data_IF_418925949037
#
_entry.id   IF_418925949037
#
_cell.length_a   1.000
_cell.length_b   1.000
_cell.length_c   1.000
_cell.angle_alpha   90.00
_cell.angle_beta   90.00
_cell.angle_gamma   90.00
#
_symmetry.space_group_name_H-M   'P 1'
#
loop_
_entity.id
_entity.type
_entity.pdbx_description
1 polymer ?
#
# COMPACT_ATOMS: atom_id res chain seq x y z
N UNK A 1 30.97 -3.52 15.03
CA UNK A 1 31.06 -2.42 14.00
C UNK A 1 29.87 -2.22 12.87
N UNK A 2 29.06 -3.00 13.14
CA UNK A 2 27.87 -3.63 11.89
C UNK A 2 26.90 -2.76 12.45
N UNK A 3 26.75 -1.70 13.22
CA UNK A 3 25.49 -1.67 13.21
C UNK A 3 25.50 -0.12 13.46
N UNK A 4 26.43 0.66 13.45
CA UNK A 4 26.57 2.48 13.10
C UNK A 4 26.23 2.12 11.56
N UNK A 5 27.08 1.00 10.71
CA UNK A 5 26.41 1.74 8.97
C UNK A 5 25.23 1.52 8.64
N UNK A 6 24.12 0.60 9.31
CA UNK A 6 22.73 0.35 9.55
C UNK A 6 22.26 2.02 9.24
N UNK A 7 22.81 2.62 10.50
CA UNK A 7 22.06 3.98 11.08
C UNK A 7 21.81 4.99 9.55
N UNK A 8 23.46 5.23 9.21
CA UNK A 8 23.40 6.12 7.89
C UNK A 8 22.66 6.28 7.07
N UNK A 9 22.85 4.97 6.19
CA UNK A 9 21.81 5.03 5.05
C UNK A 9 20.23 5.43 5.19
N UNK A 10 19.46 4.69 6.45
CA UNK A 10 18.60 5.09 7.30
C UNK A 10 17.85 6.77 7.51
N UNK A 11 18.86 7.43 7.50
CA UNK A 11 18.76 9.15 7.91
C UNK A 11 18.90 9.87 6.04
N UNK A 12 19.38 9.12 5.21
CA UNK A 12 19.39 9.70 3.84
C UNK A 12 17.80 10.29 2.49
N UNK A 13 17.88 11.44 2.52
CA UNK A 13 16.31 11.42 1.87
C UNK A 13 15.93 10.76 0.36
N UNK A 14 17.12 10.57 -0.36
CA UNK A 14 16.82 9.53 -1.38
C UNK A 14 16.09 8.13 -0.92
N UNK A 15 16.85 7.59 -0.08
CA UNK A 15 16.54 6.15 0.59
C UNK A 15 14.86 6.23 0.36
N UNK A 16 14.64 7.33 1.84
CA UNK A 16 13.40 7.25 1.96
C UNK A 16 12.36 7.64 0.74
N UNK A 17 13.10 8.56 0.29
CA UNK A 17 11.99 8.38 -1.32
C UNK A 17 11.66 7.32 -1.89
N UNK A 18 12.50 6.94 -2.28
CA UNK A 18 12.80 5.43 -2.85
C UNK A 18 12.03 4.02 -2.14
N UNK A 19 11.88 4.43 -0.85
CA UNK A 19 11.12 3.17 0.06
C UNK A 19 9.72 3.98 0.24
N UNK A 20 9.66 5.17 -0.14
CA UNK A 20 7.95 5.37 0.03
C UNK A 20 7.33 5.01 -1.32
N UNK A 21 8.03 5.26 -2.38
CA UNK A 21 8.25 5.05 -3.60
C UNK A 21 7.03 3.81 -3.84
N UNK A 22 8.33 2.62 -3.42
CA UNK A 22 8.30 1.42 -3.73
C UNK A 22 6.88 0.75 -2.89
N UNK A 23 6.84 1.78 -1.42
CA UNK A 23 5.34 0.97 -0.43
C UNK A 23 4.21 1.59 -1.23
N UNK A 24 4.76 2.56 -1.52
CA UNK A 24 3.13 3.05 -2.71
C UNK A 24 2.70 2.10 -4.09
N UNK A 25 3.64 2.06 -4.40
CA UNK A 25 3.68 0.73 -5.63
C UNK A 25 3.09 -0.64 -5.25
N UNK A 26 3.53 -1.21 -4.28
CA UNK A 26 3.18 -2.10 -3.27
C UNK A 26 1.83 -1.92 -2.87
N UNK A 27 1.52 -0.58 -2.32
CA UNK A 27 0.01 -0.32 -1.72
C UNK A 27 -1.18 -0.72 -2.33
N UNK A 28 -0.86 -0.04 -3.94
CA UNK A 28 -2.25 -0.15 -4.67
C UNK A 28 -2.60 -1.37 -5.15
N UNK A 29 -1.78 -2.64 -5.01
CA UNK A 29 -2.00 -3.90 -5.52
C UNK A 29 -2.41 -4.72 -4.64
N UNK A 30 -2.25 -4.22 -3.08
CA UNK A 30 -2.23 -4.99 -1.69
C UNK A 30 -3.62 -5.61 -1.74
N UNK A 31 -4.76 -5.35 -2.15
CA UNK A 31 -6.03 -5.11 -1.91
C UNK A 31 -6.46 -6.95 -2.86
N UNK A 32 -5.81 -7.22 -3.95
CA UNK A 32 -6.03 -8.20 -4.44
C UNK A 32 -5.26 -9.73 -4.25
N UNK A 33 -4.11 -8.96 -3.16
CA UNK A 33 -3.64 -10.03 -2.53
C UNK A 33 -4.08 -11.15 -1.95
N UNK A 34 -3.83 -12.61 -1.81
CA UNK A 34 -3.81 -13.53 -0.71
C UNK A 34 -4.30 -12.76 0.90
N UNK A 35 -5.22 -13.65 1.55
CA UNK A 35 -4.76 -12.81 2.71
C UNK A 35 -3.73 -12.79 4.22
N UNK A 36 -3.31 -14.16 3.52
CA UNK A 36 -1.79 -14.15 4.13
C UNK A 36 -0.45 -13.25 4.20
N UNK A 37 -0.41 -13.06 2.72
CA UNK A 37 -0.01 -11.51 1.85
C UNK A 37 0.14 -10.42 2.16
N UNK A 38 -1.32 -9.91 1.99
CA UNK A 38 -2.13 -9.26 2.49
C UNK A 38 -1.52 -8.49 4.29
N UNK A 39 -2.17 -9.56 4.43
CA UNK A 39 -1.75 -9.15 6.06
C UNK A 39 -0.05 -9.20 6.40
N UNK A 40 0.58 -10.22 5.93
CA UNK A 40 2.30 -9.79 5.78
C UNK A 40 2.55 -8.77 5.44
N UNK A 41 2.06 -7.63 4.59
CA UNK A 41 2.43 -6.47 3.74
C UNK A 41 1.95 -5.37 4.66
N UNK A 42 0.83 -5.58 5.29
CA UNK A 42 0.46 -4.93 5.79
C UNK A 42 0.81 -4.50 7.37
N UNK A 43 1.75 -5.80 7.75
CA UNK A 43 2.41 -5.31 9.04
C UNK A 43 3.46 -5.02 8.16
N UNK A 44 4.11 -5.41 7.60
CA UNK A 44 5.61 -4.83 6.69
C UNK A 44 5.66 -2.95 6.44
N UNK A 45 4.21 -2.74 6.24
CA UNK A 45 4.01 -1.51 5.80
C UNK A 45 3.27 -0.31 7.22
N UNK A 46 3.00 -1.26 8.27
CA UNK A 46 2.76 -0.50 9.24
C UNK A 46 4.47 0.16 10.18
N UNK A 47 4.95 -0.72 10.26
CA UNK A 47 6.27 -0.99 10.63
C UNK A 47 7.47 0.00 9.98
N UNK A 48 7.07 -0.09 8.85
CA UNK A 48 8.29 1.25 7.71
C UNK A 48 7.15 2.62 8.24
N UNK A 49 6.02 2.16 8.31
CA UNK A 49 5.29 3.48 8.55
C UNK A 49 5.76 4.41 9.62
N UNK A 50 5.36 3.73 10.95
CA UNK A 50 5.72 3.74 11.77
C UNK A 50 6.90 4.49 12.16
N UNK A 51 8.17 4.20 11.71
CA UNK A 51 9.45 3.98 11.81
C UNK A 51 10.38 5.31 10.89
N UNK A 52 9.58 5.46 9.68
CA UNK A 52 10.16 6.00 9.07
C UNK A 52 9.17 7.79 8.47
N UNK A 53 8.12 7.34 8.93
CA UNK A 53 6.43 8.16 8.85
C UNK A 53 6.58 9.13 9.99
N UNK A 54 6.29 10.48 9.59
CA UNK A 54 5.68 11.41 10.46
C UNK A 54 4.00 11.13 10.54
N UNK A 55 3.45 11.37 11.54
CA UNK A 55 1.76 10.97 12.02
C UNK A 55 1.58 12.58 12.56
N UNK A 56 0.28 13.49 12.04
CA UNK A 56 0.07 14.70 13.09
C UNK A 56 -0.79 14.05 13.93
N UNK A 57 -0.65 13.55 15.13
CA UNK A 57 -0.89 13.35 16.39
C UNK A 57 -2.18 13.41 16.77
N UNK A 58 -2.80 14.85 16.36
CA UNK A 58 -4.29 15.07 16.45
C UNK A 58 -4.86 15.17 15.73
N UNK A 59 -4.51 14.62 14.16
CA UNK A 59 -4.88 14.34 12.73
C UNK A 59 -5.27 12.86 12.54
N UNK A 60 -6.89 12.06 12.09
CA UNK A 60 -6.88 11.03 11.77
C UNK A 60 -7.71 11.40 10.63
N UNK A 61 -7.63 10.45 9.27
CA UNK A 61 -8.77 10.00 8.90
C UNK A 61 -10.01 9.40 9.21
N UNK A 62 -11.18 9.26 8.72
CA UNK A 62 -12.37 8.81 8.48
C UNK A 62 -12.98 8.11 7.11
N UNK A 63 -12.73 6.86 6.75
CA UNK A 63 -13.42 6.56 6.25
C UNK A 63 -15.06 5.55 6.03
N UNK A 64 -16.00 6.32 5.73
CA UNK A 64 -17.15 5.49 5.82
C UNK A 64 -17.26 4.94 4.58
N UNK A 65 -17.58 3.20 4.91
CA UNK A 65 -17.85 2.43 4.11
C UNK A 65 -19.73 2.46 4.02
N UNK A 66 -20.46 2.44 3.31
CA UNK A 66 -21.19 2.49 3.26
C UNK A 66 -21.92 1.12 2.23
N UNK A 67 -22.33 0.04 3.04
CA UNK A 67 -22.98 -1.15 2.11
C UNK A 67 -24.63 -1.43 1.68
N UNK A 68 -24.46 -1.02 0.59
CA UNK A 68 -25.80 -0.85 -0.26
C UNK A 68 -26.65 -2.39 0.15
N UNK A 69 -28.02 -1.83 0.21
CA UNK A 69 -29.41 -3.00 0.75
C UNK A 69 -29.55 -3.36 -0.82
N UNK A 70 -28.89 -5.00 -0.16
CA UNK A 70 -29.37 -5.86 -1.17
C UNK A 70 -30.41 -6.20 -1.51
N UNK A 71 -31.86 -6.14 -0.89
CA UNK A 71 -32.99 -5.94 -1.09
C UNK A 71 -33.77 -4.75 -1.98
N UNK A 72 -33.28 -4.24 -1.78
CA UNK A 72 -33.49 -2.94 -2.71
C UNK A 72 -32.27 -2.48 -4.34
N UNK A 73 -30.94 -3.42 -3.73
CA UNK A 73 -29.72 -2.97 -4.64
C UNK A 73 -29.25 -1.63 -4.35
N UNK A 74 -29.75 -1.11 -3.69
CA UNK A 74 -29.30 0.46 -2.77
C UNK A 74 -29.87 1.67 -3.39
N UNK A 75 -31.30 1.33 -4.20
CA UNK A 75 -32.13 2.54 -4.75
C UNK A 75 -33.20 2.67 -3.43
N UNK A 76 -33.29 2.04 -2.32
CA UNK A 76 -33.98 2.67 -1.12
C UNK A 76 -35.58 1.80 -1.40
N UNK A 77 -35.67 1.97 -2.76
CA UNK A 77 -37.15 1.16 -2.93
C UNK A 77 -37.60 -0.21 -3.32
N UNK A 78 -38.41 -0.78 -2.43
CA UNK A 78 -39.39 -2.16 -2.45
C UNK A 78 -40.30 -2.07 -4.04
N UNK A 79 -39.99 -2.33 -4.91
CA UNK A 79 -40.99 -2.50 -6.49
C UNK A 79 -41.01 -0.98 -7.11
N UNK A 80 -40.66 -1.85 -8.30
CA UNK A 80 -39.98 -0.21 -9.75
C UNK A 80 -41.96 -0.27 -10.21
N UNK A 81 -42.99 -0.32 -9.61
CA UNK A 81 -43.93 -0.27 -9.99
C UNK A 81 -44.63 0.84 -9.44
N UNK A 82 -46.27 1.49 -10.00
CA UNK A 82 -46.33 2.76 -10.07
C UNK A 82 -46.05 3.61 -8.97
N UNK A 83 -46.25 3.09 -7.81
CA UNK A 83 -45.66 3.38 -6.34
C UNK A 83 -45.24 2.66 -5.78
N UNK A 84 -43.62 3.63 -5.80
CA UNK A 84 -42.52 2.95 -5.02
C UNK A 84 -42.90 3.16 -3.48
N UNK A 85 -42.86 1.83 -2.74
CA UNK A 85 -42.68 1.45 -1.13
C UNK A 85 -40.86 1.98 -0.91
N UNK A 86 -41.06 2.60 0.19
CA UNK A 86 -39.42 2.49 0.64
C UNK A 86 -39.45 1.33 1.20
N UNK A 87 -37.85 0.57 1.07
CA UNK A 87 -37.60 -0.52 1.79
C UNK A 87 -37.22 -0.48 3.02
N UNK A 88 -38.32 -1.60 3.13
CA UNK A 88 -38.38 -1.79 4.80
C UNK A 88 -37.13 -2.17 5.52
N UNK A 89 -36.30 -2.81 4.75
CA UNK A 89 -34.88 -3.37 5.37
C UNK A 89 -33.67 -2.09 5.61
N UNK A 90 -33.96 -1.31 5.28
CA UNK A 90 -32.80 -0.10 4.99
C UNK A 90 -33.85 1.26 5.08
N UNK A 91 -35.10 1.20 5.61
CA UNK A 91 -36.29 1.89 5.67
C UNK A 91 -35.62 3.41 4.95
N UNK A 92 -36.10 2.77 3.51
CA UNK A 92 -36.03 4.06 2.14
C UNK A 92 -34.64 4.43 1.90
N UNK A 93 -33.75 4.16 3.11
CA UNK A 93 -32.01 4.60 2.55
C UNK A 93 -31.53 4.12 1.35
N UNK A 94 -31.53 2.81 0.91
CA UNK A 94 -30.85 2.42 0.35
C UNK A 94 -29.18 2.05 0.40
N UNK A 95 -29.04 2.19 1.85
CA UNK A 95 -27.86 2.26 3.11
C UNK A 95 -28.43 0.94 3.95
N UNK A 96 -28.01 -0.82 4.25
CA UNK A 96 -28.43 -1.07 5.45
C UNK A 96 -27.33 -0.82 6.51
N UNK A 97 -26.34 -0.67 6.40
CA UNK A 97 -24.81 -0.81 7.03
C UNK A 97 -24.25 0.65 6.42
N UNK A 98 -23.83 1.31 7.85
CA UNK A 98 -22.75 2.46 7.22
C UNK A 98 -21.80 2.17 8.58
N UNK A 99 -20.29 1.82 8.26
CA UNK A 99 -19.20 1.58 9.28
C UNK A 99 -18.30 2.70 9.11
N UNK A 100 -17.61 3.48 9.63
CA UNK A 100 -16.47 4.68 9.99
C UNK A 100 -15.54 4.03 10.66
N UNK A 101 -14.41 3.99 9.85
CA UNK A 101 -13.19 3.67 10.57
C UNK A 101 -11.87 4.60 10.52
N UNK A 102 -11.60 4.74 11.66
CA UNK A 102 -10.61 5.75 11.88
C UNK A 102 -9.56 5.63 11.23
N UNK A 103 -8.67 6.29 10.27
CA UNK A 103 -7.64 6.31 9.91
C UNK A 103 -6.29 7.01 10.14
N UNK A 104 -5.08 6.10 10.85
CA UNK A 104 -4.46 7.13 10.92
C UNK A 104 -3.53 7.47 9.46
N UNK A 105 -3.54 9.20 9.40
CA UNK A 105 -2.95 9.44 8.19
C UNK A 105 -0.60 9.17 8.90
N UNK A 106 -0.36 8.99 7.67
CA UNK A 106 1.53 9.35 7.91
C UNK A 106 1.91 10.03 6.98
N UNK A 107 2.59 11.06 7.11
CA UNK A 107 3.11 11.71 5.70
C UNK A 107 4.56 10.71 6.09
N UNK A 108 5.25 10.20 4.81
CA UNK A 108 6.68 9.93 4.44
C UNK A 108 7.00 9.83 3.14
N UNK A 109 8.08 10.84 3.12
CA UNK A 109 8.38 11.62 2.37
C UNK A 109 7.52 12.29 1.43
N UNK A 110 6.95 12.07 -0.12
CA UNK A 110 6.19 13.05 -0.72
C UNK A 110 4.59 12.77 -0.92
N UNK A 111 4.23 11.21 0.10
CA UNK A 111 3.38 10.90 -0.09
C UNK A 111 2.63 10.52 1.26
N UNK A 112 1.13 10.30 1.02
CA UNK A 112 0.44 10.09 2.47
C UNK A 112 0.29 8.39 2.57
N UNK A 113 -0.02 7.90 3.66
CA UNK A 113 -0.64 6.62 3.93
C UNK A 113 -1.37 6.38 4.71
N UNK A 114 -2.19 5.38 5.19
CA UNK A 114 -3.00 5.67 6.18
C UNK A 114 -3.11 3.92 6.42
N UNK A 115 -3.01 3.83 8.18
CA UNK A 115 -3.64 2.66 8.32
C UNK A 115 -4.61 2.47 9.13
N UNK A 116 -5.65 1.71 8.92
CA UNK A 116 -6.90 1.58 9.70
C UNK A 116 -6.49 1.25 10.82
N UNK A 117 -7.53 1.86 11.80
CA UNK A 117 -7.18 2.06 12.96
C UNK A 117 -8.66 1.35 13.64
N UNK A 118 -9.00 1.78 15.02
CA UNK A 118 -10.76 1.33 15.32
C UNK A 118 -11.69 1.66 14.71
N UNK A 119 -12.59 0.85 14.43
CA UNK A 119 -14.12 1.58 14.04
C UNK A 119 -14.79 2.48 15.11
N UNK A 120 -15.21 3.53 14.67
CA UNK A 120 -15.79 4.43 15.12
C UNK A 120 -17.37 4.38 15.68
N UNK A 121 -18.22 4.77 16.38
CA UNK A 121 -19.25 5.06 16.38
C UNK A 121 -20.19 6.08 15.30
N UNK A 122 -21.11 5.89 14.99
CA UNK A 122 -21.98 6.96 14.12
C UNK A 122 -21.52 8.56 14.66
N UNK A 123 -21.65 8.61 15.95
CA UNK A 123 -21.97 10.12 16.29
C UNK A 123 -20.02 10.33 16.96
N UNK A 124 -19.26 9.27 17.22
CA UNK A 124 -17.54 9.20 17.20
C UNK A 124 -17.16 9.90 15.71
N UNK A 125 -17.79 9.88 14.92
CA UNK A 125 -17.38 10.12 13.60
C UNK A 125 -18.06 11.56 13.19
N UNK A 126 -19.32 12.07 13.73
CA UNK A 126 -20.05 13.53 13.28
C UNK A 126 -18.97 14.70 13.88
N UNK A 127 -18.33 13.79 15.27
CA UNK A 127 -17.50 15.18 15.59
C UNK A 127 -16.17 15.39 15.51
N UNK A 128 -16.06 14.83 14.58
CA UNK A 128 -14.61 14.74 13.98
C UNK A 128 -14.19 16.19 13.17
N UNK A 129 -12.70 16.20 13.55
CA UNK A 129 -12.28 17.63 12.56
C UNK A 129 -11.37 16.99 11.38
N UNK A 130 -11.08 15.73 10.88
CA UNK A 130 -10.28 15.54 9.79
C UNK A 130 -11.29 15.18 8.47
N UNK A 131 -10.57 14.58 7.56
CA UNK A 131 -11.48 14.14 6.31
C UNK A 131 -12.46 13.10 6.51
N UNK A 132 -13.47 13.49 5.85
CA UNK A 132 -14.91 11.72 5.83
C UNK A 132 -14.33 11.69 4.70
N UNK A 133 -13.23 10.47 4.00
CA UNK A 133 -13.04 9.38 2.87
C UNK A 133 -14.36 8.80 2.54
N UNK A 134 -15.28 9.02 1.65
CA UNK A 134 -16.41 7.70 1.30
C UNK A 134 -16.03 6.73 0.41
N UNK A 135 -16.02 5.86 0.76
CA UNK A 135 -16.02 4.52 0.26
C UNK A 135 -14.43 4.02 0.45
N UNK A 136 -13.94 2.83 -0.41
CA UNK A 136 -12.53 2.70 -0.27
C UNK A 136 -11.69 3.49 -0.94
N UNK A 137 -10.65 3.58 0.00
CA UNK A 137 -9.68 4.63 -0.56
C UNK A 137 -9.18 3.75 -1.95
N UNK A 138 -8.92 4.75 -2.75
CA UNK A 138 -9.02 4.35 -4.60
C UNK A 138 -7.35 4.81 -4.81
N UNK A 139 -6.62 3.72 -4.95
CA UNK A 139 -5.09 3.78 -5.70
C UNK A 139 -5.43 4.14 -7.22
N UNK A 140 -4.04 4.43 -7.96
CA UNK A 140 -4.07 4.62 -9.11
C UNK A 140 -3.95 3.03 -9.53
N UNK A 141 -4.35 2.65 -10.82
CA UNK A 141 -3.79 1.28 -11.70
C UNK A 141 -2.49 1.32 -11.50
N UNK A 142 -2.32 0.45 -10.86
CA UNK A 142 -0.72 -0.21 -11.47
C UNK A 142 -0.75 -1.55 -11.60
N UNK A 143 0.10 -2.11 -13.02
CA UNK A 143 0.80 -3.49 -13.25
C UNK A 143 0.89 -3.96 -12.26
N UNK A 144 0.57 -5.64 -12.23
CA UNK A 144 0.57 -6.45 -10.85
C UNK A 144 1.97 -6.46 -10.67
N UNK A 145 2.74 -6.83 -11.88
CA UNK A 145 4.09 -6.92 -11.80
C UNK A 145 4.87 -6.14 -11.47
N UNK A 146 4.28 -5.03 -11.84
CA UNK A 146 5.50 -4.13 -10.87
C UNK A 146 4.82 -3.76 -9.42
N UNK A 147 3.87 -3.45 -9.03
CA UNK A 147 3.43 -4.11 -7.74
C UNK A 147 3.97 -4.76 -7.14
N UNK A 148 4.34 -6.28 -7.34
CA UNK A 148 4.89 -7.10 -6.95
C UNK A 148 6.50 -7.17 -6.53
N UNK A 149 6.84 -6.39 -7.99
CA UNK A 149 8.41 -6.24 -7.95
C UNK A 149 8.70 -5.50 -6.97
N UNK A 150 7.73 -4.40 -6.48
CA UNK A 150 7.89 -3.39 -5.65
C UNK A 150 7.88 -3.64 -4.03
N UNK A 151 6.74 -4.51 -3.96
CA UNK A 151 6.74 -5.63 -2.56
C UNK A 151 7.85 -6.45 -2.31
N UNK A 152 8.73 -7.17 -3.87
CA UNK A 152 9.64 -7.80 -3.06
C UNK A 152 10.99 -7.20 -3.22
N UNK A 153 11.09 -5.90 -3.65
CA UNK A 153 12.44 -4.69 -3.45
C UNK A 153 12.19 -4.50 -1.81
N UNK A 154 10.97 -4.53 -1.49
CA UNK A 154 10.33 -3.52 -0.19
C UNK A 154 11.32 -4.69 1.10
N UNK A 155 10.78 -5.96 0.89
CA UNK A 155 11.17 -7.22 1.79
C UNK A 155 12.53 -7.04 1.82
N UNK A 156 13.45 -7.09 1.06
CA UNK A 156 14.96 -7.60 1.10
C UNK A 156 15.76 -6.02 1.71
N UNK A 157 14.89 -4.72 1.17
CA UNK A 157 15.73 -3.83 1.88
C UNK A 157 14.79 -3.42 3.18
N UNK A 158 13.97 -3.99 3.89
CA UNK A 158 13.80 -4.43 5.22
C UNK A 158 14.11 -5.47 5.98
N UNK A 159 14.86 -6.13 5.59
CA UNK A 159 15.52 -7.44 5.89
C UNK A 159 17.31 -6.67 5.91
N UNK A 160 17.91 -5.68 5.20
CA UNK A 160 19.22 -5.55 5.30
C UNK A 160 19.44 -4.56 5.90
N UNK A 161 18.10 -3.74 6.20
CA UNK A 161 17.74 -2.59 7.35
C UNK A 161 17.78 -3.27 8.97
N UNK A 162 17.88 -4.61 8.72
CA UNK A 162 17.67 -5.06 10.02
C UNK A 162 16.46 -5.80 10.88
N UNK A 163 15.08 -5.28 9.96
CA UNK A 163 14.01 -5.75 10.04
C UNK A 163 13.51 -7.72 9.82
N UNK A 164 12.84 -7.89 10.75
CA UNK A 164 12.41 -9.77 11.33
C UNK A 164 11.06 -9.84 9.74
N UNK A 165 11.54 -9.07 8.69
CA UNK A 165 10.35 -9.91 8.00
C UNK A 165 10.38 -11.02 6.94
N UNK A 166 9.80 -12.22 7.15
CA UNK A 166 9.56 -13.48 6.74
C UNK A 166 8.86 -13.49 5.44
N UNK A 167 8.45 -11.91 5.29
CA UNK A 167 7.63 -12.25 3.61
C UNK A 167 8.05 -12.64 2.46
N UNK A 168 9.11 -12.82 2.18
CA UNK A 168 9.83 -13.22 0.80
C UNK A 168 9.68 -14.76 0.74
N UNK A 169 9.21 -15.89 1.85
CA UNK A 169 9.97 -16.99 1.49
C UNK A 169 8.38 -17.83 0.94
N UNK A 170 7.65 -17.11 1.26
CA UNK A 170 6.08 -18.11 0.99
C UNK A 170 5.39 -17.58 -0.27
N UNK A 171 5.38 -15.81 -0.43
CA UNK A 171 4.77 -15.12 -1.65
C UNK A 171 5.56 -15.74 -2.52
N UNK A 172 6.70 -15.68 -2.84
CA UNK A 172 7.48 -16.13 -4.03
C UNK A 172 6.82 -17.16 -4.40
N UNK A 173 6.61 -18.18 -3.54
CA UNK A 173 6.55 -19.93 -3.64
C UNK A 173 5.05 -19.91 -4.21
N UNK A 174 4.18 -19.46 -3.64
CA UNK A 174 2.83 -19.70 -3.46
C UNK A 174 1.86 -18.80 -4.51
N UNK A 175 2.30 -17.54 -5.32
CA UNK A 175 2.13 -16.68 -6.52
C UNK A 175 2.76 -16.72 -7.76
N UNK A 176 4.17 -17.03 -7.88
CA UNK A 176 4.48 -17.24 -8.89
C UNK A 176 4.22 -18.90 -9.57
N UNK A 177 3.56 -19.36 -8.81
CA UNK A 177 3.50 -21.65 -9.27
C UNK A 177 2.57 -21.71 -9.40
N UNK A 178 1.22 -20.95 -9.72
CA UNK A 178 -0.04 -21.97 -10.28
C UNK A 178 -0.21 -22.42 -11.71
N UNK A 179 0.85 -21.85 -12.66
CA UNK A 179 0.76 -21.69 -13.73
C UNK A 179 1.88 -22.00 -14.81
N UNK A 180 3.36 -21.74 -13.96
CA UNK A 180 4.17 -21.76 -14.61
C UNK A 180 5.03 -22.75 -14.25
N UNK A 181 4.70 -24.31 -15.23
CA UNK A 181 5.43 -25.27 -16.14
C UNK A 181 7.04 -24.89 -15.27
N UNK A 182 7.52 -25.35 -14.60
CA UNK A 182 9.37 -25.00 -14.60
C UNK A 182 10.07 -25.88 -15.69
N UNK A 183 9.87 -25.46 -16.42
CA UNK A 183 10.94 -25.06 -17.76
C UNK A 183 11.94 -24.32 -17.26
N UNK A 184 13.27 -24.98 -17.21
CA UNK A 184 14.71 -24.73 -16.98
C UNK A 184 15.06 -23.31 -17.23
N UNK A 185 14.36 -22.62 -18.63
CA UNK A 185 14.77 -21.22 -19.07
C UNK A 185 14.12 -20.13 -18.44
N UNK A 186 13.61 -20.14 -17.25
CA UNK A 186 13.10 -18.93 -16.54
C UNK A 186 13.61 -18.78 -15.07
N UNK A 187 14.62 -19.42 -14.96
CA UNK A 187 15.89 -19.79 -13.89
C UNK A 187 16.87 -17.88 -13.61
N UNK A 188 16.32 -17.32 -14.78
CA UNK A 188 17.13 -15.94 -14.56
C UNK A 188 16.20 -14.85 -13.92
N UNK A 189 15.59 -15.43 -13.38
CA UNK A 189 15.32 -14.17 -12.27
C UNK A 189 15.22 -13.95 -10.57
N UNK A 190 16.01 -15.30 -10.15
CA UNK A 190 16.44 -15.79 -8.83
C UNK A 190 18.06 -15.21 -8.74
N UNK A 191 18.61 -15.57 -10.41
CA UNK A 191 19.83 -14.86 -10.12
C UNK A 191 20.01 -13.62 -10.85
N UNK A 192 19.14 -12.63 -11.74
CA UNK A 192 19.18 -11.40 -11.52
C UNK A 192 18.50 -10.96 -9.91
N UNK A 193 17.86 -11.80 -9.20
CA UNK A 193 17.55 -11.02 -8.32
C UNK A 193 18.83 -11.06 -7.11
N UNK A 194 20.02 -11.72 -7.31
CA UNK A 194 20.60 -12.06 -6.84
C UNK A 194 21.53 -11.36 -7.43
N UNK A 195 21.92 -10.94 -8.02
CA UNK A 195 23.16 -10.12 -9.22
C UNK A 195 22.55 -8.37 -9.05
N UNK A 196 21.22 -8.27 -8.85
CA UNK A 196 20.55 -6.75 -8.21
C UNK A 196 20.77 -6.52 -7.47
N UNK A 197 20.59 -7.39 -6.26
CA UNK A 197 21.07 -7.33 -4.71
C UNK A 197 22.38 -7.26 -4.61
N UNK A 198 23.73 -8.09 -5.45
CA UNK A 198 24.79 -7.84 -5.21
C UNK A 198 25.19 -6.60 -6.19
N UNK A 199 24.95 -6.19 -7.38
CA UNK A 199 24.44 -4.85 -7.68
C UNK A 199 24.70 -3.64 -7.17
N UNK A 200 23.17 -3.93 -6.39
CA UNK A 200 22.52 -2.71 -5.31
C UNK A 200 23.70 -3.00 -4.21
N UNK A 201 24.20 -3.56 -4.03
CA UNK A 201 24.85 -3.65 -2.46
C UNK A 201 26.28 -3.20 -3.07
N UNK A 202 27.21 -3.95 -3.90
CA UNK A 202 28.05 -3.08 -4.56
C UNK A 202 28.24 -1.41 -4.82
N UNK A 203 27.06 -1.45 -5.68
CA UNK A 203 26.83 -0.08 -6.12
C UNK A 203 26.70 1.31 -4.27
N UNK A 204 25.90 0.56 -3.98
CA UNK A 204 25.99 1.45 -2.33
C UNK A 204 27.25 2.03 -1.87
N UNK A 205 28.47 1.02 -1.77
CA UNK A 205 29.95 1.58 -1.88
C UNK A 205 30.59 2.54 -3.38
N UNK A 206 30.15 2.67 -4.59
CA UNK A 206 30.62 3.50 -5.82
C UNK A 206 29.04 3.79 -6.35
N UNK A 207 28.57 4.60 -6.65
CA UNK A 207 27.34 5.71 -6.85
C UNK A 207 27.97 6.14 -8.61
N UNK A 208 28.12 5.48 -9.35
CA UNK A 208 28.78 6.09 -11.08
C UNK A 208 27.47 6.83 -11.49
N UNK A 209 28.27 7.93 -12.36
CA UNK A 209 27.51 8.96 -12.97
C UNK A 209 26.09 8.44 -13.60
N UNK A 210 25.80 7.31 -14.06
CA UNK A 210 25.30 6.94 -15.09
C UNK A 210 23.71 6.91 -13.64
N UNK A 211 24.22 5.69 -13.17
CA UNK A 211 22.76 5.76 -12.59
C UNK A 211 21.91 6.67 -12.02
N UNK A 212 22.35 7.73 -11.43
CA UNK A 212 21.63 9.19 -11.28
C UNK A 212 21.42 9.77 -12.18
N UNK A 213 21.84 9.74 -13.58
CA UNK A 213 20.66 9.79 -14.86
C UNK A 213 19.58 9.09 -15.22
N UNK A 214 19.85 7.86 -15.14
CA UNK A 214 18.60 6.91 -15.29
C UNK A 214 17.43 7.31 -14.27
N UNK A 215 17.96 7.62 -13.08
CA UNK A 215 17.43 7.45 -11.65
C UNK A 215 16.55 9.05 -12.25
N UNK A 216 17.29 10.37 -12.73
CA UNK A 216 17.06 11.57 -12.56
C UNK A 216 16.37 11.59 -14.02
N UNK A 217 16.41 10.96 -15.21
CA UNK A 217 15.59 10.85 -16.45
C UNK A 217 14.27 9.92 -16.21
N UNK A 218 13.86 9.35 -14.91
CA UNK A 218 12.86 9.11 -14.43
C UNK A 218 12.08 9.71 -13.82
N UNK A 219 12.76 10.72 -12.54
CA UNK A 219 11.89 11.57 -12.21
C UNK A 219 11.74 12.86 -12.21
N UNK A 220 12.35 13.51 -13.42
CA UNK A 220 12.34 14.69 -14.32
C UNK A 220 10.93 14.55 -15.11
N UNK A 221 10.20 13.49 -15.57
CA UNK A 221 8.86 13.62 -16.16
C UNK A 221 7.86 13.64 -15.47
N UNK A 222 7.96 13.71 -14.10
CA UNK A 222 6.74 14.22 -13.02
C UNK A 222 6.86 15.11 -12.28
N UNK A 223 7.92 16.03 -12.85
CA UNK A 223 8.11 17.38 -12.74
C UNK A 223 6.99 18.49 -13.35
N UNK A 224 6.27 17.84 -14.79
CA UNK A 224 5.71 18.66 -15.55
C UNK A 224 3.75 18.38 -14.98
N UNK A 225 3.56 17.80 -13.82
CA UNK A 225 2.54 17.34 -13.99
C UNK A 225 1.60 18.35 -13.61
N UNK A 226 0.45 19.69 -13.50
CA UNK A 226 -0.02 20.03 -12.63
C UNK A 226 -1.00 19.78 -12.12
N UNK A 227 -1.00 20.25 -10.41
CA UNK A 227 -1.59 19.75 -9.55
C UNK A 227 -3.62 20.00 -10.15
#
# INVERSE_FOLDING_TARGET
MTNQLRFKFAKHPRFHRLLSYLLWQANCRAGYWTDDVKSSFYFMKSEILQRFGTTYAAWFDVQQIDHSCWSCHGTGQFNRRPFPEPCYKCNGTGVYRRIYIKLQRYQFADRTFYIPGRRLEPDGARTYKGEIIKGYIQHPHIDDRTALQAAMLLSILCRVAGGRFRFIRRYVYDYWHPNISLRPANLRWPLLYAVMLAWYLVRLRYVPRNAARWIRSRFQKDEELPF
#
